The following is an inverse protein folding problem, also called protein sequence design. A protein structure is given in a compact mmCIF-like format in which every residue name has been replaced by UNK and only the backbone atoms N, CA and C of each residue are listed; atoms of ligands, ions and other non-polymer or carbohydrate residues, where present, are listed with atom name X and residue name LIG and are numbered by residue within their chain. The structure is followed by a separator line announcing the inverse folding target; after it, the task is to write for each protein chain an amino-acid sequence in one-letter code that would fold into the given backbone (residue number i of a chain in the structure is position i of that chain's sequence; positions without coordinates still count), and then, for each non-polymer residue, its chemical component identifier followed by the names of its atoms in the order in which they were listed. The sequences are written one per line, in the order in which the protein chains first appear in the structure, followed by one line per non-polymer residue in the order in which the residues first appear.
data_IF_503934065583
#
_entry.id   IF_503934065583
#
_cell.length_a   1.000
_cell.length_b   1.000
_cell.length_c   1.000
_cell.angle_alpha   90.00
_cell.angle_beta   90.00
_cell.angle_gamma   90.00
#
_symmetry.space_group_name_H-M   'P 1'
#
loop_
_entity.id
_entity.type
_entity.pdbx_description
1 polymer ?
#
# COMPACT_ATOMS: atom_id res chain seq x y z
N UNK A 1 27.98 -19.87 -3.26
CA UNK A 1 27.09 -20.94 -1.89
C UNK A 1 25.37 -20.39 -2.53
N UNK A 2 24.93 -21.04 -2.52
CA UNK A 2 23.14 -20.87 -2.68
C UNK A 2 22.78 -21.14 -1.28
N UNK A 3 21.65 -20.00 -1.30
CA UNK A 3 20.93 -19.87 0.08
C UNK A 3 19.04 -20.01 -0.63
N UNK A 4 18.81 -21.32 -0.28
CA UNK A 4 17.32 -21.42 -0.57
C UNK A 4 16.32 -21.25 1.33
N UNK A 5 15.27 -20.01 0.60
CA UNK A 5 14.65 -19.19 1.48
C UNK A 5 12.97 -19.33 1.01
N UNK A 6 11.94 -19.12 2.05
CA UNK A 6 10.54 -18.85 1.92
C UNK A 6 10.76 -17.19 2.14
N UNK A 7 9.77 -16.58 2.42
CA UNK A 7 9.78 -15.10 2.41
C UNK A 7 9.69 -14.98 3.86
N UNK A 8 10.10 -15.63 4.89
CA UNK A 8 10.70 -15.60 5.70
C UNK A 8 12.07 -14.07 5.86
N UNK A 9 12.47 -14.73 5.17
CA UNK A 9 13.97 -13.82 4.91
C UNK A 9 13.56 -12.20 4.48
N UNK A 10 12.05 -11.96 4.31
CA UNK A 10 11.65 -10.73 4.57
C UNK A 10 11.91 -9.76 5.85
N UNK A 11 12.47 -10.54 7.21
CA UNK A 11 12.47 -9.61 7.89
C UNK A 11 13.49 -10.74 9.15
N UNK A 12 14.34 -9.76 9.22
CA UNK A 12 15.88 -9.99 10.09
C UNK A 12 16.88 -10.93 9.57
N UNK A 13 16.88 -11.29 8.63
CA UNK A 13 17.81 -12.23 7.42
C UNK A 13 18.73 -10.86 6.47
N UNK A 14 19.89 -10.82 7.02
CA UNK A 14 20.91 -10.10 6.02
C UNK A 14 21.98 -10.75 5.40
N UNK A 15 22.09 -10.56 4.37
CA UNK A 15 23.33 -11.57 3.66
C UNK A 15 24.12 -10.66 2.44
N UNK A 16 25.17 -9.90 3.34
CA UNK A 16 25.73 -8.88 2.58
C UNK A 16 26.40 -9.11 1.57
N UNK A 17 26.74 -10.25 1.10
CA UNK A 17 27.64 -10.91 0.14
C UNK A 17 26.93 -11.65 -0.79
N UNK A 18 25.27 -11.02 -0.84
CA UNK A 18 25.01 -11.90 -1.81
C UNK A 18 24.42 -10.64 -2.93
N UNK A 19 25.19 -11.28 -4.12
CA UNK A 19 24.86 -10.30 -5.50
C UNK A 19 23.57 -10.83 -6.14
N UNK A 20 22.82 -11.66 -6.12
CA UNK A 20 21.71 -12.27 -7.15
C UNK A 20 20.81 -12.43 -5.84
N UNK A 21 19.57 -12.15 -6.27
CA UNK A 21 18.13 -12.51 -5.74
C UNK A 21 17.72 -13.51 -7.29
N UNK A 22 16.47 -14.17 -6.76
CA UNK A 22 15.95 -14.73 -7.83
C UNK A 22 14.88 -15.18 -6.63
N UNK A 23 13.63 -14.17 -6.74
CA UNK A 23 12.02 -14.48 -6.66
C UNK A 23 10.99 -15.35 -7.78
N UNK A 24 10.88 -16.25 -7.21
CA UNK A 24 10.02 -17.47 -7.80
C UNK A 24 8.72 -17.07 -7.79
N UNK A 25 7.78 -16.58 -8.35
CA UNK A 25 6.56 -17.02 -8.46
C UNK A 25 6.41 -15.21 -7.86
N UNK A 26 6.95 -14.54 -8.61
CA UNK A 26 6.72 -12.82 -7.88
C UNK A 26 5.67 -12.39 -8.53
N UNK A 27 4.70 -12.64 -8.94
CA UNK A 27 3.29 -12.42 -9.80
C UNK A 27 2.35 -12.32 -8.09
N UNK A 28 2.71 -13.33 -7.38
CA UNK A 28 1.91 -13.40 -6.21
C UNK A 28 2.23 -12.61 -4.52
N UNK A 29 3.15 -12.09 -5.05
CA UNK A 29 3.81 -11.33 -4.03
C UNK A 29 3.50 -9.82 -3.96
N UNK A 30 3.01 -9.01 -2.83
CA UNK A 30 2.68 -7.68 -2.77
C UNK A 30 4.05 -6.63 -2.87
N UNK A 31 3.71 -5.57 -3.80
CA UNK A 31 4.85 -4.55 -4.24
C UNK A 31 5.79 -4.37 -3.01
N UNK A 32 4.96 -4.34 -2.19
CA UNK A 32 5.97 -3.66 -0.82
C UNK A 32 7.23 -4.86 -0.51
N UNK A 33 6.36 -6.25 -0.48
CA UNK A 33 6.96 -7.73 0.05
C UNK A 33 8.64 -7.67 -1.25
N UNK A 34 7.82 -7.37 -2.60
CA UNK A 34 9.30 -7.38 -3.50
C UNK A 34 9.71 -6.56 -3.20
N UNK A 35 9.95 -4.85 -3.12
CA UNK A 35 10.79 -4.26 -2.27
C UNK A 35 11.88 -4.13 -1.44
N UNK A 36 11.08 -4.97 0.36
CA UNK A 36 11.80 -5.63 1.04
C UNK A 36 12.32 -6.27 0.43
N UNK A 37 12.09 -7.60 -0.55
CA UNK A 37 12.85 -8.52 -1.10
C UNK A 37 14.36 -8.10 -1.60
N UNK A 38 13.95 -7.50 -2.38
CA UNK A 38 14.68 -6.72 -3.00
C UNK A 38 16.22 -5.85 -2.26
N UNK A 39 15.50 -5.25 -1.43
CA UNK A 39 16.61 -4.22 -0.29
C UNK A 39 17.44 -5.28 0.26
N UNK A 40 17.28 -6.67 0.38
CA UNK A 40 18.10 -7.52 1.09
C UNK A 40 19.69 -8.10 0.56
N UNK A 41 19.22 -8.09 -0.90
CA UNK A 41 20.85 -7.67 -1.75
C UNK A 41 21.36 -6.36 -1.96
N UNK A 42 22.54 -6.26 -2.30
CA UNK A 42 23.42 -5.03 -2.93
C UNK A 42 23.13 -4.15 -1.82
N UNK A 43 23.87 -4.72 -0.54
CA UNK A 43 24.23 -3.59 0.75
C UNK A 43 25.48 -3.82 0.95
N UNK A 44 26.81 -4.31 -0.07
CA UNK A 44 28.20 -4.39 -0.36
C UNK A 44 28.29 -3.73 -1.69
N UNK A 45 29.82 -3.39 -1.88
CA UNK A 45 30.20 -2.43 -2.57
C UNK A 45 30.13 -3.31 -3.89
N UNK A 46 29.68 -4.57 -3.95
CA UNK A 46 29.19 -5.49 -5.20
C UNK A 46 28.12 -4.87 -6.33
N UNK A 47 27.90 -4.80 -7.71
CA UNK A 47 26.44 -4.35 -8.19
C UNK A 47 25.58 -5.53 -7.96
N UNK A 48 24.54 -5.75 -7.41
CA UNK A 48 23.81 -6.83 -7.72
C UNK A 48 22.30 -6.80 -8.85
N UNK A 49 22.10 -8.07 -8.56
CA UNK A 49 20.58 -8.03 -9.23
C UNK A 49 19.71 -9.09 -8.66
N UNK A 50 18.49 -8.37 -9.16
CA UNK A 50 17.79 -9.04 -8.77
C UNK A 50 16.14 -9.91 -9.62
N UNK A 51 15.88 -10.87 -9.98
CA UNK A 51 15.47 -11.31 -11.05
C UNK A 51 14.04 -11.80 -10.42
N UNK A 52 12.89 -11.20 -11.25
CA UNK A 52 12.00 -11.71 -11.01
C UNK A 52 11.03 -13.18 -11.63
N UNK A 53 11.03 -13.67 -11.49
CA UNK A 53 10.18 -14.81 -11.96
C UNK A 53 8.57 -15.34 -11.89
N UNK A 54 7.99 -15.54 -12.78
CA UNK A 54 6.43 -15.62 -12.92
C UNK A 54 5.82 -16.22 -14.02
N UNK A 55 4.76 -16.76 -13.56
CA UNK A 55 4.17 -17.90 -14.51
C UNK A 55 2.76 -16.90 -15.26
N UNK A 56 2.63 -17.16 -16.37
CA UNK A 56 1.33 -16.63 -17.15
C UNK A 56 0.01 -17.44 -17.38
N UNK A 57 -0.85 -16.81 -17.54
CA UNK A 57 -1.25 -15.46 -17.57
C UNK A 57 -0.82 -14.41 -16.15
N UNK A 58 -0.64 -13.02 -16.12
CA UNK A 58 -0.29 -12.31 -15.45
C UNK A 58 -2.19 -11.34 -15.40
N UNK A 59 -2.49 -11.21 -14.56
CA UNK A 59 -3.47 -10.09 -13.92
C UNK A 59 -2.86 -9.05 -14.04
N UNK A 60 -3.69 -8.25 -14.68
CA UNK A 60 -3.40 -6.61 -14.72
C UNK A 60 -2.50 -5.70 -13.51
N UNK A 61 -3.08 -6.27 -12.68
CA UNK A 61 -2.56 -6.01 -11.30
C UNK A 61 -1.09 -6.19 -10.84
N UNK A 62 -0.78 -7.71 -11.30
CA UNK A 62 0.42 -8.90 -11.02
C UNK A 62 1.48 -7.95 -12.05
N UNK A 63 1.04 -7.68 -13.32
CA UNK A 63 1.89 -6.90 -14.57
C UNK A 63 2.20 -5.55 -14.01
N UNK A 64 0.98 -4.90 -13.33
CA UNK A 64 1.85 -3.60 -13.06
C UNK A 64 2.55 -3.66 -11.55
N UNK A 65 2.72 -4.40 -10.85
CA UNK A 65 3.51 -4.44 -10.37
C UNK A 65 5.20 -4.76 -10.59
N UNK A 66 5.09 -5.57 -11.15
CA UNK A 66 6.65 -6.66 -11.66
C UNK A 66 6.50 -4.91 -12.58
N UNK A 67 6.21 -4.79 -13.20
CA UNK A 67 6.59 -3.14 -14.40
C UNK A 67 7.03 -2.17 -13.43
N UNK A 68 6.62 -1.66 -11.92
CA UNK A 68 6.69 -1.26 -11.23
C UNK A 68 8.10 -1.26 -10.90
N UNK A 69 8.49 -2.29 -9.61
CA UNK A 69 9.63 -3.12 -9.73
C UNK A 69 10.57 -3.32 -10.84
N UNK A 70 10.49 -3.40 -11.80
CA UNK A 70 11.19 -2.99 -13.01
C UNK A 70 11.94 -1.68 -13.35
N UNK A 71 11.14 -0.47 -12.99
CA UNK A 71 11.30 0.70 -13.66
C UNK A 71 11.86 1.69 -12.53
N UNK A 72 11.21 1.42 -11.01
CA UNK A 72 12.17 1.76 -10.10
C UNK A 72 12.98 1.13 -9.31
N UNK A 73 13.42 1.95 -8.21
CA UNK A 73 14.31 1.66 -7.12
C UNK A 73 13.87 2.63 -5.89
N UNK A 74 13.15 3.51 -6.41
CA UNK A 74 12.83 4.61 -5.46
C UNK A 74 11.74 4.10 -4.67
N UNK A 75 11.81 3.87 -3.30
CA UNK A 75 10.73 3.13 -1.94
C UNK A 75 9.41 4.09 -2.06
N UNK A 76 9.35 5.51 -2.73
CA UNK A 76 8.74 6.65 -2.46
C UNK A 76 7.21 6.13 -3.69
N UNK A 77 8.33 6.26 -4.74
CA UNK A 77 7.38 5.85 -5.80
C UNK A 77 6.90 4.54 -5.65
N UNK A 78 7.63 3.52 -4.87
CA UNK A 78 7.06 1.96 -5.25
C UNK A 78 5.99 2.50 -4.35
N UNK A 79 5.84 3.23 -2.96
CA UNK A 79 4.62 3.41 -2.21
C UNK A 79 3.56 3.52 -2.67
N UNK A 80 3.51 4.89 -3.08
CA UNK A 80 2.80 5.62 -4.18
C UNK A 80 2.09 4.57 -4.98
N UNK A 81 2.86 4.03 -6.11
CA UNK A 81 2.35 2.74 -6.74
C UNK A 81 1.39 1.54 -6.18
N UNK A 82 1.92 1.42 -5.07
CA UNK A 82 1.15 0.30 -4.24
C UNK A 82 0.08 0.75 -3.70
N UNK A 83 -0.07 1.81 -3.63
CA UNK A 83 -1.30 2.78 -2.99
C UNK A 83 -2.45 2.74 -4.22
N UNK A 84 -1.99 3.27 -5.52
CA UNK A 84 -2.81 3.30 -6.42
C UNK A 84 -3.33 2.06 -7.03
N UNK A 85 -2.24 1.16 -7.17
CA UNK A 85 -2.62 -0.77 -7.36
C UNK A 85 -3.35 -1.15 -6.55
N UNK A 86 -3.61 -0.73 -5.17
CA UNK A 86 -4.47 -1.46 -4.58
C UNK A 86 -6.09 -1.05 -4.33
N UNK A 87 -5.53 0.93 -4.68
CA UNK A 87 -6.92 1.52 -4.50
C UNK A 87 -7.41 1.83 -2.98
N UNK A 88 -8.10 2.52 -2.69
CA UNK A 88 -8.27 3.03 -1.57
C UNK A 88 -9.29 2.60 -0.66
N UNK A 89 -9.44 1.09 -1.51
CA UNK A 89 -10.33 0.25 -0.45
C UNK A 89 -9.38 -1.04 -0.07
N UNK A 90 -7.96 -1.19 -0.16
CA UNK A 90 -7.25 -2.41 0.35
C UNK A 90 -6.45 -1.90 1.18
N UNK A 91 -5.73 -0.47 1.44
CA UNK A 91 -5.34 0.17 1.90
C UNK A 91 -5.66 0.27 3.48
N UNK A 92 -7.29 -0.13 3.49
CA UNK A 92 -7.68 0.48 4.61
C UNK A 92 -8.43 -1.03 5.29
N UNK A 93 -7.28 -2.03 4.77
CA UNK A 93 -7.74 -3.50 5.15
C UNK A 93 -9.15 -4.29 4.86
N UNK A 94 -9.39 -4.80 3.87
CA UNK A 94 -10.63 -5.34 3.07
C UNK A 94 -11.30 -5.49 4.46
N UNK A 95 -12.48 -5.08 3.91
CA UNK A 95 -13.90 -5.55 5.42
C UNK A 95 -13.50 -5.49 6.81
N UNK A 96 -12.46 -4.82 6.88
CA UNK A 96 -12.19 -4.49 8.64
C UNK A 96 -12.94 -2.71 8.20
N UNK A 97 -14.20 -2.50 8.04
CA UNK A 97 -15.22 -1.84 8.85
C UNK A 97 -15.03 -0.68 8.94
N UNK A 98 -15.35 0.60 8.68
CA UNK A 98 -14.89 1.85 9.06
C UNK A 98 -14.95 2.92 7.92
N UNK A 99 -13.97 2.70 7.41
CA UNK A 99 -14.23 3.91 6.03
C UNK A 99 -15.37 3.75 5.41
N UNK A 100 -16.31 4.31 5.18
CA UNK A 100 -17.14 4.63 4.74
C UNK A 100 -17.17 4.60 3.27
N UNK A 101 -17.16 3.99 2.02
CA UNK A 101 -16.72 4.10 0.81
C UNK A 101 -17.69 5.16 0.59
N UNK A 102 -17.04 6.30 0.14
CA UNK A 102 -18.14 7.64 -0.33
C UNK A 102 -18.61 7.18 -1.63
N UNK A 103 -19.65 7.30 -1.52
CA UNK A 103 -21.04 7.41 -2.35
C UNK A 103 -20.79 8.34 -3.39
N UNK A 104 -20.03 9.25 -3.72
CA UNK A 104 -19.75 10.71 -4.85
C UNK A 104 -18.12 10.41 -4.79
N UNK A 105 -17.76 10.42 -4.00
CA UNK A 105 -16.14 10.99 -3.39
C UNK A 105 -14.99 9.59 -3.67
N UNK A 106 -14.08 10.15 -4.80
CA UNK A 106 -13.28 9.35 -4.80
C UNK A 106 -11.73 9.68 -4.10
N UNK A 107 -11.23 9.54 -3.11
CA UNK A 107 -9.78 10.29 -2.59
C UNK A 107 -8.98 10.62 -4.11
N UNK A 108 -8.48 9.42 -4.50
CA UNK A 108 -7.07 10.27 -5.31
C UNK A 108 -7.81 11.15 -6.97
N UNK A 109 -9.47 10.93 -6.93
CA UNK A 109 -10.01 12.17 -7.98
C UNK A 109 -10.35 13.81 -7.13
N UNK A 110 -10.19 13.81 -6.05
CA UNK A 110 -10.69 14.84 -5.54
C UNK A 110 -9.82 14.77 -3.92
N UNK A 111 -8.56 14.76 -4.03
CA UNK A 111 -7.17 14.94 -3.14
C UNK A 111 -7.57 16.44 -2.78
N UNK A 112 -7.70 17.40 -3.65
CA UNK A 112 -7.77 18.68 -3.42
C UNK A 112 -8.49 19.34 -3.05
N UNK A 113 -10.01 18.79 -2.92
CA UNK A 113 -11.00 18.93 -1.45
C UNK A 113 -10.61 18.60 -0.23
N UNK A 114 -9.36 17.84 0.14
CA UNK A 114 -9.65 17.24 1.20
C UNK A 114 -9.17 18.16 2.20
N UNK A 115 -8.00 19.03 2.18
CA UNK A 115 -7.55 20.32 2.59
C UNK A 115 -8.63 20.98 3.53
N UNK A 116 -9.98 21.35 2.25
CA UNK A 116 -10.70 22.21 2.33
C UNK A 116 -11.71 21.50 3.43
N UNK A 117 -12.26 20.42 3.09
CA UNK A 117 -13.30 19.44 4.26
C UNK A 117 -12.51 19.16 5.18
N UNK A 118 -11.54 19.63 5.72
CA UNK A 118 -10.98 19.08 6.98
C UNK A 118 -10.82 20.17 7.79
N UNK A 119 -10.76 21.28 7.45
CA UNK A 119 -10.53 22.54 7.99
C UNK A 119 -12.28 23.14 8.04
N UNK A 120 -13.17 22.47 7.26
CA UNK A 120 -14.47 22.96 7.13
C UNK A 120 -15.21 21.46 8.64
N UNK A 121 -14.51 20.66 8.71
CA UNK A 121 -14.85 19.68 9.36
C UNK A 121 -14.35 19.96 11.10
N UNK A 122 -13.22 20.57 11.21
CA UNK A 122 -13.10 21.38 12.32
C UNK A 122 -13.43 22.00 12.94
N UNK A 123 -14.07 23.20 12.12
CA UNK A 123 -15.26 24.24 12.28
C UNK A 123 -15.81 23.79 13.05
N UNK A 124 -16.49 22.95 11.99
CA UNK A 124 -17.92 22.51 12.10
C UNK A 124 -18.50 22.01 13.69
N UNK A 125 -17.20 21.43 13.98
CA UNK A 125 -17.16 20.19 14.99
C UNK A 125 -16.65 20.96 16.48
N UNK A 126 -16.51 22.55 16.43
CA UNK A 126 -16.25 23.56 17.11
C UNK A 126 -17.28 24.37 17.48
N UNK A 127 -17.95 24.64 16.45
CA UNK A 127 -18.77 25.67 16.10
C UNK A 127 -20.46 25.34 16.35
N UNK A 128 -21.01 23.91 16.19
CA UNK A 128 -22.18 23.65 15.88
C UNK A 128 -21.67 22.01 16.07
N UNK A 129 -21.32 21.46 17.20
CA UNK A 129 -21.25 20.00 17.52
C UNK A 129 -22.50 19.14 17.13
N UNK A 130 -24.00 20.03 17.52
CA UNK A 130 -25.03 19.24 17.07
C UNK A 130 -25.71 18.64 15.82
N UNK A 131 -25.08 19.53 14.62
CA UNK A 131 -24.96 19.45 12.77
C UNK A 131 -23.52 18.48 12.68
N UNK A 132 -22.60 18.43 13.14
CA UNK A 132 -21.49 17.15 13.14
C UNK A 132 -22.13 16.03 13.38
N UNK A 133 -22.93 16.11 14.78
CA UNK A 133 -22.95 14.57 15.03
C UNK A 133 -23.91 14.05 14.01
N UNK A 134 -25.19 15.29 13.36
CA UNK A 134 -26.29 15.18 12.62
C UNK A 134 -25.71 14.27 11.46
N UNK A 135 -24.62 15.25 10.54
CA UNK A 135 -24.04 14.38 9.31
C UNK A 135 -23.23 13.56 9.37
N UNK A 136 -22.44 13.22 10.85
CA UNK A 136 -22.04 11.68 11.41
C UNK A 136 -22.85 10.91 10.90
N UNK A 137 -23.84 10.89 11.84
CA UNK A 137 -25.08 9.89 12.09
C UNK A 137 -25.71 9.60 10.80
N UNK A 138 -25.93 10.48 9.56
CA UNK A 138 -26.69 10.60 8.40
C UNK A 138 -25.59 9.50 7.37
N UNK A 139 -24.29 10.03 7.37
CA UNK A 139 -23.11 9.32 6.56
C UNK A 139 -22.44 7.95 6.93
N UNK A 140 -22.47 7.61 8.39
CA UNK A 140 -21.59 6.99 8.83
C UNK A 140 -22.58 5.88 9.64
N UNK A 141 -23.78 6.48 9.78
CA UNK A 141 -24.45 5.10 10.53
C UNK A 141 -24.42 4.54 12.17
N UNK A 142 -24.93 3.45 11.90
CA UNK A 142 -24.58 2.48 13.10
C UNK A 142 -23.05 2.10 12.96
N UNK A 143 -22.17 2.38 12.03
CA UNK A 143 -21.17 2.21 12.15
C UNK A 143 -20.18 2.90 12.79
N UNK A 144 -20.53 4.52 13.14
CA UNK A 144 -19.98 5.57 14.39
C UNK A 144 -19.53 5.36 15.70
N UNK A 145 -19.78 4.03 15.87
CA UNK A 145 -20.08 3.60 17.23
C UNK A 145 -18.23 3.37 17.04
N UNK A 146 -17.90 3.00 15.48
CA UNK A 146 -15.91 1.98 15.70
C UNK A 146 -15.20 3.40 15.63
N UNK A 147 -15.47 4.41 15.86
CA UNK A 147 -14.43 5.71 16.16
C UNK A 147 -14.13 6.12 17.56
N UNK A 148 -14.48 5.31 18.64
CA UNK A 148 -14.54 5.26 20.09
C UNK A 148 -13.49 4.33 20.12
N UNK A 149 -12.53 4.38 19.86
CA UNK A 149 -11.46 3.79 20.32
C UNK A 149 -10.50 4.25 21.12
#
# INVERSE_FOLDING_TARGET
RILVATTVIEVGVDVPNASLMIIDNAERLGLAQLHQLRGRVGRGATESHCLLMFKQPLSDTARQRLTTMQESSDGFLIAERDLAIRGPGEVLGTRQTGLAAFRIASLPEHEDLLIEAQAIAARLYEQDLPRAQALMQRWAGARADFARV
#
